data_IF_580221639535
#
_entry.id   IF_580221639535
#
_cell.length_a   1.000
_cell.length_b   1.000
_cell.length_c   1.000
_cell.angle_alpha   90.00
_cell.angle_beta   90.00
_cell.angle_gamma   90.00
#
_symmetry.space_group_name_H-M   'P 1'
#
loop_
_entity.id
_entity.type
_entity.pdbx_description
1 polymer ?
#
# COMPACT_ATOMS: atom_id res chain seq x y z
N UNK A 1 -9.04 2.75 -12.75
CA UNK A 1 -10.10 2.97 -11.97
C UNK A 1 -11.70 3.29 -12.49
N UNK A 2 -12.01 4.80 -12.87
CA UNK A 2 -13.20 5.04 -13.49
C UNK A 2 -13.94 4.19 -14.11
N UNK A 3 -13.44 3.80 -14.76
CA UNK A 3 -14.36 2.56 -16.34
C UNK A 3 -14.23 1.39 -15.80
N UNK A 4 -14.18 1.16 -14.56
CA UNK A 4 -14.63 -0.01 -13.88
C UNK A 4 -16.33 0.00 -13.08
N UNK A 5 -16.67 -0.95 -13.75
CA UNK A 5 -18.38 -0.88 -12.86
C UNK A 5 -18.30 -1.41 -11.52
N UNK A 6 -19.42 -0.29 -11.31
CA UNK A 6 -19.25 0.02 -9.77
C UNK A 6 -18.66 0.97 -9.43
N UNK A 7 -17.88 1.90 -9.80
CA UNK A 7 -16.73 3.05 -9.27
C UNK A 7 -17.73 4.13 -9.53
N UNK A 8 -18.14 5.06 -8.65
CA UNK A 8 -18.64 5.98 -8.99
C UNK A 8 -17.37 7.01 -8.60
N UNK A 9 -16.64 7.34 -7.91
CA UNK A 9 -15.40 8.44 -8.05
C UNK A 9 -14.01 7.49 -7.52
N UNK A 10 -13.01 8.32 -8.07
CA UNK A 10 -11.62 7.96 -7.65
C UNK A 10 -10.77 9.39 -7.13
N UNK A 11 -10.09 9.12 -5.76
CA UNK A 11 -9.55 10.30 -5.39
C UNK A 11 -7.99 9.60 -4.84
N UNK A 12 -6.98 10.46 -5.77
CA UNK A 12 -5.74 10.11 -5.69
C UNK A 12 -4.64 10.98 -5.37
N UNK A 13 -4.08 10.10 -4.12
CA UNK A 13 -2.79 11.05 -3.44
C UNK A 13 -1.52 10.56 -3.50
N UNK A 14 -0.54 11.19 -4.30
CA UNK A 14 0.64 10.66 -4.59
C UNK A 14 1.77 11.11 -3.49
N UNK A 15 2.48 10.27 -3.52
CA UNK A 15 3.66 10.96 -2.34
C UNK A 15 3.26 9.98 -0.99
N UNK A 16 2.06 9.70 -0.77
CA UNK A 16 1.41 8.98 0.55
C UNK A 16 1.22 7.28 0.62
N UNK A 17 1.84 6.85 1.98
CA UNK A 17 1.56 5.81 1.68
C UNK A 17 0.68 5.49 3.07
N UNK A 18 -0.42 5.04 2.45
CA UNK A 18 -1.33 4.54 3.67
C UNK A 18 -1.31 3.78 5.00
N UNK A 19 -0.17 2.96 4.40
CA UNK A 19 -0.15 1.80 5.27
C UNK A 19 0.99 2.08 6.04
N UNK A 20 1.82 3.16 6.00
CA UNK A 20 3.00 3.78 7.15
C UNK A 20 2.07 4.39 7.36
N UNK A 21 1.20 5.32 7.41
CA UNK A 21 0.53 6.64 6.94
C UNK A 21 1.78 7.42 7.26
N UNK A 22 2.34 7.57 6.01
CA UNK A 22 4.14 8.57 6.50
C UNK A 22 3.67 9.16 4.38
N UNK A 23 4.22 9.95 4.57
CA UNK A 23 5.04 10.51 3.64
C UNK A 23 6.02 9.45 2.44
N UNK A 24 5.77 9.08 1.56
CA UNK A 24 6.45 8.10 0.54
C UNK A 24 6.72 8.68 -0.56
N UNK A 25 8.01 9.30 -1.50
CA UNK A 25 7.69 9.91 -2.97
C UNK A 25 7.54 8.53 -3.61
N UNK A 26 7.98 7.27 -3.47
CA UNK A 26 7.52 6.16 -4.01
C UNK A 26 6.18 5.46 -3.95
N UNK A 27 5.45 6.36 -2.93
CA UNK A 27 4.29 5.49 -3.21
C UNK A 27 3.48 6.40 -3.25
N UNK A 28 1.78 6.01 -3.46
CA UNK A 28 0.27 6.95 -3.75
C UNK A 28 -0.87 5.85 -2.70
N UNK A 29 -1.39 6.23 -2.66
CA UNK A 29 -3.00 6.08 -1.85
C UNK A 29 -3.69 6.24 -3.20
N UNK A 30 -5.12 5.73 -3.03
CA UNK A 30 -5.94 5.89 -3.74
C UNK A 30 -7.71 5.61 -3.02
N UNK A 31 -8.31 6.36 -3.06
CA UNK A 31 -9.78 5.71 -3.02
C UNK A 31 -10.48 5.87 -3.43
N UNK A 32 -10.98 4.78 -3.60
CA UNK A 32 -12.63 4.13 -5.01
C UNK A 32 -13.96 4.68 -4.19
N UNK A 33 -14.55 5.39 -4.31
CA UNK A 33 -16.04 5.56 -3.97
C UNK A 33 -16.61 4.56 -5.09
N UNK A 34 -17.52 3.77 -4.36
CA UNK A 34 -19.01 2.89 -4.81
C UNK A 34 -19.58 2.99 -5.41
N UNK A 35 -20.56 2.92 -6.39
CA UNK A 35 -22.11 3.06 -6.52
C UNK A 35 -22.74 3.08 -5.14
N UNK A 36 -24.00 3.55 -4.87
CA UNK A 36 -24.73 2.91 -3.54
C UNK A 36 -25.21 1.77 -4.00
N UNK A 37 -25.50 1.00 -2.76
CA UNK A 37 -25.48 -0.50 -2.60
C UNK A 37 -26.53 -1.04 -3.35
N UNK A 38 -28.02 -0.09 -4.17
CA UNK A 38 -29.03 -0.04 -4.86
C UNK A 38 -28.46 -0.84 -6.14
N UNK A 39 -27.59 0.16 -6.64
CA UNK A 39 -26.87 0.46 -8.07
C UNK A 39 -25.71 -1.41 -8.51
N UNK A 40 -25.11 -1.18 -7.02
CA UNK A 40 -24.02 -2.45 -7.20
C UNK A 40 -24.99 -4.33 -6.81
N UNK A 41 -25.91 -4.87 -7.83
CA UNK A 41 -26.92 -5.81 -7.48
C UNK A 41 -26.11 -6.68 -7.54
N UNK A 42 -25.06 -6.98 -8.92
CA UNK A 42 -24.48 -8.07 -9.61
C UNK A 42 -23.14 -8.71 -8.57
N UNK A 43 -22.81 -10.13 -9.00
CA UNK A 43 -21.56 -9.99 -8.80
C UNK A 43 -20.24 -9.92 -8.79
N UNK A 44 -20.27 -8.68 -10.29
CA UNK A 44 -19.22 -8.20 -10.62
C UNK A 44 -19.15 -6.82 -10.00
N UNK A 45 -20.18 -6.33 -9.74
CA UNK A 45 -20.22 -4.67 -8.89
C UNK A 45 -19.88 -5.19 -7.28
N UNK A 46 -19.87 -6.02 -6.92
CA UNK A 46 -19.40 -6.35 -5.29
C UNK A 46 -18.00 -5.86 -4.56
N UNK A 47 -17.87 -5.46 -4.13
CA UNK A 47 -16.36 -5.31 -3.68
C UNK A 47 -15.56 -5.76 -3.70
N UNK A 48 -16.01 -7.25 -3.54
CA UNK A 48 -14.55 -7.98 -3.70
C UNK A 48 -13.96 -8.76 -5.26
N UNK A 49 -14.87 -8.19 -6.18
CA UNK A 49 -14.77 -8.01 -7.73
C UNK A 49 -14.30 -7.37 -8.10
N UNK A 50 -14.34 -5.76 -7.37
CA UNK A 50 -13.94 -4.88 -7.74
C UNK A 50 -12.58 -4.68 -7.53
N UNK A 51 -12.07 -5.24 -6.15
CA UNK A 51 -10.88 -4.87 -5.50
C UNK A 51 -9.98 -6.06 -6.73
N UNK A 52 -10.59 -7.21 -7.17
CA UNK A 52 -9.93 -8.18 -8.05
C UNK A 52 -9.71 -7.86 -9.62
N UNK A 53 -10.50 -6.77 -9.67
CA UNK A 53 -10.82 -5.56 -10.81
C UNK A 53 -8.94 -5.28 -10.98
N UNK A 54 -9.13 -4.45 -9.89
CA UNK A 54 -7.81 -3.38 -9.47
C UNK A 54 -6.60 -4.10 -9.60
N UNK A 55 -6.72 -5.30 -9.26
CA UNK A 55 -4.94 -5.98 -9.33
C UNK A 55 -4.65 -6.31 -11.04
N UNK A 56 -6.02 -6.31 -11.40
CA UNK A 56 -5.21 -6.61 -13.06
C UNK A 56 -5.68 -5.61 -13.50
N UNK A 57 -6.17 -4.33 -13.72
CA UNK A 57 -6.13 -2.68 -14.00
C UNK A 57 -4.45 -2.38 -13.57
N UNK A 58 -4.34 -3.03 -12.23
CA UNK A 58 -2.38 -2.42 -11.74
C UNK A 58 -1.46 -3.05 -12.64
N UNK A 59 -1.87 -4.33 -12.57
CA UNK A 59 -0.93 -4.95 -13.34
C UNK A 59 -0.91 -4.43 -15.03
N UNK A 60 -1.82 -4.17 -15.38
CA UNK A 60 -1.96 -3.46 -16.95
C UNK A 60 -1.10 -2.55 -17.34
N UNK A 61 -1.79 -0.98 -16.31
CA UNK A 61 -1.28 0.21 -16.27
C UNK A 61 0.30 0.70 -15.68
N UNK A 62 0.30 0.04 -14.27
CA UNK A 62 1.73 0.28 -13.84
C UNK A 62 2.46 -0.92 -13.51
N UNK A 63 2.61 -1.95 -14.32
CA UNK A 63 3.60 -3.17 -14.14
C UNK A 63 4.80 -2.88 -12.99
N UNK A 64 5.19 -1.95 -13.02
CA UNK A 64 6.15 -1.59 -11.88
C UNK A 64 5.61 -1.50 -10.87
N UNK A 65 4.94 -0.96 -10.44
CA UNK A 65 4.16 -0.30 -9.36
C UNK A 65 3.34 -1.62 -8.53
N UNK A 66 3.64 -1.96 -7.31
CA UNK A 66 2.75 -2.70 -6.42
C UNK A 66 1.78 -2.67 -6.29
N UNK A 67 0.58 -2.70 -6.60
CA UNK A 67 -0.97 -2.95 -6.63
C UNK A 67 -1.42 -3.14 -5.21
N UNK A 68 -1.88 -2.89 -3.80
CA UNK A 68 -2.97 -3.39 -3.09
C UNK A 68 -3.70 -2.59 -2.84
N UNK A 69 -5.16 -3.45 -3.11
CA UNK A 69 -6.68 -3.02 -2.67
C UNK A 69 -7.42 -3.76 -1.95
N UNK A 70 -8.05 -2.85 -0.77
CA UNK A 70 -8.08 -3.85 0.27
C UNK A 70 -9.71 -2.54 0.19
N UNK A 71 -10.71 -3.66 0.96
CA UNK A 71 -11.52 -2.48 1.79
C UNK A 71 -11.58 -1.67 3.35
N UNK A 72 -11.73 -0.66 3.21
CA UNK A 72 -11.70 -0.57 4.72
C UNK A 72 -12.41 -1.07 5.96
N UNK A 73 -12.02 -1.40 7.59
CA UNK A 73 -12.54 -1.93 8.13
C UNK A 73 -13.82 -1.18 8.13
N UNK A 74 -15.24 -1.89 8.66
CA UNK A 74 -16.51 -1.14 8.82
C UNK A 74 -16.57 -0.51 10.38
N UNK A 75 -15.52 -0.66 11.23
CA UNK A 75 -15.17 -0.04 12.28
C UNK A 75 -14.24 0.71 12.51
N UNK A 76 -14.11 2.31 12.31
CA UNK A 76 -13.36 3.07 12.54
C UNK A 76 -12.15 3.00 13.87
N UNK A 77 -10.91 3.08 13.79
CA UNK A 77 -10.18 2.81 14.80
C UNK A 77 -9.62 1.12 15.27
N UNK A 78 -10.15 0.48 14.28
CA UNK A 78 -9.75 -1.09 14.05
C UNK A 78 -8.19 -1.27 13.04
N UNK A 79 -8.11 -0.47 12.82
CA UNK A 79 -7.02 -0.44 12.27
C UNK A 79 -7.12 -0.21 10.81
N UNK A 80 -6.27 0.04 9.98
CA UNK A 80 -6.47 0.52 8.48
C UNK A 80 -7.17 -1.10 7.42
N UNK A 81 -6.99 -1.81 8.08
CA UNK A 81 -6.77 -2.72 7.15
C UNK A 81 -7.35 -4.14 8.37
N UNK A 82 -8.26 -5.13 7.99
CA UNK A 82 -8.45 -5.54 8.89
C UNK A 82 -7.43 -7.02 8.47
N UNK A 83 -7.30 -7.46 10.30
CA UNK A 83 -6.00 -8.52 10.37
C UNK A 83 -4.99 -8.48 11.73
N UNK A 84 -4.19 -9.12 11.49
CA UNK A 84 -2.63 -8.17 12.21
C UNK A 84 -1.84 -7.55 12.18
N UNK A 85 -1.42 -6.99 12.93
CA UNK A 85 -0.32 -6.23 12.75
C UNK A 85 0.88 -6.40 13.68
N UNK A 86 2.29 -6.36 13.18
CA UNK A 86 3.53 -6.97 13.98
C UNK A 86 3.78 -5.65 13.92
N UNK A 87 4.73 -5.68 14.41
CA UNK A 87 5.95 -4.44 14.67
C UNK A 87 7.73 -4.99 14.79
N UNK A 88 8.54 -5.02 14.19
CA UNK A 88 10.28 -5.68 14.12
C UNK A 88 10.79 -4.71 14.20
N UNK A 89 11.42 -4.67 15.74
CA UNK A 89 12.42 -3.47 16.24
C UNK A 89 13.81 -4.31 16.25
N UNK A 90 14.68 -3.48 15.74
CA UNK A 90 15.92 -3.83 15.93
C UNK A 90 16.62 -3.11 17.36
N UNK A 91 16.98 -3.84 18.43
CA UNK A 91 17.17 -3.19 19.32
C UNK A 91 19.06 -2.86 19.48
N UNK A 92 19.62 -3.72 19.02
CA UNK A 92 21.05 -4.08 18.95
C UNK A 92 21.34 -2.61 17.56
N UNK A 93 21.13 -2.26 16.95
CA UNK A 93 21.86 -1.58 16.07
C UNK A 93 22.65 -1.84 14.93
N UNK A 94 21.70 -2.95 14.29
CA UNK A 94 22.40 -3.25 12.81
C UNK A 94 22.08 -2.63 11.79
N UNK A 95 22.43 -3.04 10.73
CA UNK A 95 22.30 -2.32 9.58
C UNK A 95 20.75 -2.51 9.24
N UNK A 96 20.32 -1.40 8.30
CA UNK A 96 18.89 -1.57 7.54
C UNK A 96 19.05 -2.62 6.58
N UNK A 97 19.77 -3.22 6.35
CA UNK A 97 20.14 -4.08 5.63
C UNK A 97 20.32 -5.86 5.98
N UNK A 98 20.44 -5.83 7.06
CA UNK A 98 20.50 -6.81 7.73
C UNK A 98 18.72 -6.64 8.34
N UNK A 99 18.37 -5.88 8.97
CA UNK A 99 16.88 -5.75 9.37
C UNK A 99 16.01 -6.28 7.86
N UNK A 100 16.13 -5.68 6.49
CA UNK A 100 15.77 -6.18 5.58
C UNK A 100 16.01 -7.75 5.39
N UNK A 101 16.95 -8.02 5.38
CA UNK A 101 16.74 -9.56 5.52
C UNK A 101 16.44 -10.75 6.20
N UNK A 102 16.38 -9.95 7.65
CA UNK A 102 15.78 -10.51 8.33
C UNK A 102 13.80 -10.47 8.19
N UNK A 103 13.45 -9.38 8.08
CA UNK A 103 12.15 -9.13 7.65
C UNK A 103 11.93 -10.05 6.96
N UNK A 104 12.75 -10.17 5.59
CA UNK A 104 12.10 -10.90 4.30
C UNK A 104 11.92 -12.54 5.00
N UNK A 105 13.19 -12.52 5.41
CA UNK A 105 12.86 -14.59 6.24
C UNK A 105 11.78 -14.69 7.12
N UNK A 106 10.89 -13.63 7.52
CA UNK A 106 9.81 -13.52 8.55
C UNK A 106 8.68 -13.82 7.59
N UNK A 107 9.09 -12.95 6.42
CA UNK A 107 7.38 -12.90 5.44
C UNK A 107 7.41 -14.09 4.56
N UNK A 108 8.56 -14.57 4.56
CA UNK A 108 8.92 -15.69 3.82
C UNK A 108 7.99 -17.19 4.77
N UNK A 109 8.58 -17.24 6.22
CA UNK A 109 8.02 -18.11 6.99
C UNK A 109 6.59 -18.29 7.22
N UNK A 110 6.00 -16.82 7.63
CA UNK A 110 4.76 -16.47 7.51
C UNK A 110 3.82 -16.64 6.17
N UNK A 111 4.34 -16.28 4.92
CA UNK A 111 3.31 -16.75 3.92
C UNK A 111 3.18 -18.32 3.92
N UNK A 112 4.09 -19.43 4.32
CA UNK A 112 4.31 -20.82 4.18
C UNK A 112 3.16 -21.13 5.02
N UNK A 113 2.55 -20.06 6.07
CA UNK A 113 1.55 -20.62 6.86
C UNK A 113 0.19 -20.54 6.67
N UNK A 114 -0.73 -21.92 6.67
CA UNK A 114 -2.10 -22.44 5.92
C UNK A 114 -2.72 -20.94 6.53
N UNK A 115 -2.82 -20.49 8.04
CA UNK A 115 -3.53 -19.34 8.72
C UNK A 115 -3.18 -18.11 8.45
N UNK A 116 -2.16 -18.41 8.08
CA UNK A 116 -1.92 -16.54 7.31
C UNK A 116 -2.25 -16.22 5.66
N UNK A 117 -2.69 -14.90 5.23
CA UNK A 117 -2.64 -14.41 3.87
C UNK A 117 -2.21 -13.17 3.98
N UNK A 118 -1.36 -13.01 2.62
CA UNK A 118 -1.08 -11.71 2.40
C UNK A 118 -0.09 -10.89 3.33
N UNK A 119 0.76 -11.86 4.07
CA UNK A 119 1.87 -11.26 4.89
C UNK A 119 2.49 -10.40 4.05
N UNK A 120 2.60 -9.25 4.22
CA UNK A 120 3.63 -8.15 3.70
C UNK A 120 4.41 -7.04 5.04
N UNK A 121 5.28 -6.55 4.84
CA UNK A 121 5.74 -5.23 4.91
C UNK A 121 5.94 -4.10 4.15
N UNK A 122 5.97 -2.97 4.87
CA UNK A 122 5.76 -1.66 4.55
C UNK A 122 7.54 -1.13 4.16
N UNK A 123 7.83 -2.09 4.96
CA UNK A 123 9.83 -1.78 5.13
C UNK A 123 10.57 -1.94 3.97
N UNK A 124 10.95 -0.74 3.60
CA UNK A 124 11.82 -0.88 2.07
C UNK A 124 13.20 -0.29 1.98
N UNK A 125 14.27 -1.18 2.14
CA UNK A 125 15.67 -0.06 1.87
C UNK A 125 15.48 0.66 0.34
N UNK A 126 15.12 0.14 -0.76
CA UNK A 126 15.38 0.45 -2.36
C UNK A 126 14.70 1.87 -2.52
N UNK A 127 14.30 3.08 -1.35
CA UNK A 127 13.50 4.19 -1.99
C UNK A 127 14.40 5.28 -1.96
N UNK A 128 14.31 5.34 -3.74
CA UNK A 128 15.24 6.19 -4.40
C UNK A 128 15.17 7.67 -3.54
N UNK A 129 16.13 8.25 -2.80
CA UNK A 129 16.05 9.39 -2.20
C UNK A 129 16.86 10.85 -2.89
N UNK A 130 16.58 11.76 -3.43
CA UNK A 130 17.17 12.99 -3.73
C UNK A 130 17.94 13.75 -2.77
N UNK A 131 19.48 13.67 -2.28
CA UNK A 131 19.42 14.74 -1.95
C UNK A 131 19.98 15.86 -2.60
N UNK A 132 19.38 17.24 -2.23
CA UNK A 132 19.45 18.46 -2.70
C UNK A 132 21.09 19.02 -1.72
N UNK A 133 22.04 19.20 -2.44
CA UNK A 133 23.22 20.32 -1.85
C UNK A 133 23.35 21.51 -2.49
N UNK A 134 23.14 22.26 -1.72
CA UNK A 134 22.73 23.27 -1.78
C UNK A 134 23.69 24.76 -1.25
N UNK A 135 24.37 25.07 -2.41
CA UNK A 135 25.32 26.40 -2.16
C UNK A 135 25.21 27.30 -1.89
N UNK A 136 24.74 27.78 -0.43
CA UNK A 136 24.24 28.42 0.64
C UNK A 136 24.41 30.25 0.17
N UNK A 137 26.07 30.23 -0.56
CA UNK A 137 26.89 31.58 -0.89
C UNK A 137 26.00 31.88 -2.29
N UNK A 138 25.85 30.90 -3.12
CA UNK A 138 25.91 31.57 -4.33
C UNK A 138 23.84 31.48 -3.88
N UNK A 139 23.08 31.15 -3.30
CA UNK A 139 22.11 31.48 -2.77
C UNK A 139 21.49 33.10 -2.20
N UNK A 140 22.90 33.57 -1.51
CA UNK A 140 22.15 34.76 -1.31
C UNK A 140 23.28 35.82 -2.17
N UNK A 141 23.83 35.76 -3.17
CA UNK A 141 23.91 36.47 -4.07
C UNK A 141 23.34 36.77 -5.04
#
# INVERSE_FOLDING_TARGET
>A
MQQVDGVESVMGIPGFDIMAFSGKSSAGAMFVGLNGWEDRTTAETQINAIINKTFGVGAKVAPEARVIAFNMPALPGLGTVGGWQMELQDLSGHTDEELDQVTKKILAAANQRPELQGVRSTFSINSPVYQYDIDREKVKA
#
